data_IF_152313171848
#
_entry.id   IF_152313171848
#
_cell.length_a   1.000
_cell.length_b   1.000
_cell.length_c   1.000
_cell.angle_alpha   90.00
_cell.angle_beta   90.00
_cell.angle_gamma   90.00
#
_symmetry.space_group_name_H-M   'P 1'
#
loop_
_entity.id
_entity.type
_entity.pdbx_description
1 polymer ?
#
# COMPACT_ATOMS: atom_id res chain seq x y z
N UNK A 1 11.76 -13.35 4.87
CA UNK A 1 10.91 -12.40 4.14
C UNK A 1 9.86 -12.42 3.18
N UNK A 2 8.51 -12.68 3.42
CA UNK A 2 7.78 -13.28 2.32
C UNK A 2 8.12 -12.20 1.00
N UNK A 3 8.44 -12.08 0.07
CA UNK A 3 9.04 -11.71 -1.14
C UNK A 3 7.21 -11.51 -1.68
N UNK A 4 6.28 -10.78 -2.19
CA UNK A 4 4.97 -10.21 -2.61
C UNK A 4 5.86 -10.36 -3.98
N UNK A 5 4.87 -10.55 -4.92
CA UNK A 5 4.73 -10.93 -6.56
C UNK A 5 4.81 -9.17 -6.82
N UNK A 6 5.85 -9.05 -7.43
CA UNK A 6 5.80 -7.06 -7.64
C UNK A 6 4.78 -7.13 -9.06
N UNK A 7 3.77 -6.08 -9.29
CA UNK A 7 3.08 -6.14 -10.25
C UNK A 7 3.93 -6.15 -11.53
N UNK A 8 2.92 -6.98 -12.32
CA UNK A 8 3.63 -6.81 -13.95
C UNK A 8 3.75 -5.48 -14.31
N UNK A 9 4.93 -5.09 -14.96
CA UNK A 9 4.85 -3.44 -16.20
C UNK A 9 4.71 -3.89 -17.05
N UNK A 10 4.01 -5.24 -17.64
CA UNK A 10 3.71 -5.13 -18.94
C UNK A 10 1.97 -3.88 -19.15
N UNK A 11 1.85 -3.85 -18.02
CA UNK A 11 0.02 -3.15 -17.81
C UNK A 11 0.59 -1.84 -17.60
N UNK A 12 -0.09 -0.79 -17.95
CA UNK A 12 -0.25 0.79 -17.63
C UNK A 12 -1.56 0.99 -16.32
N UNK A 13 -0.16 1.34 -15.76
CA UNK A 13 -0.77 1.75 -14.24
C UNK A 13 -1.85 2.19 -13.93
N UNK A 14 -1.80 3.34 -15.07
CA UNK A 14 -3.72 4.11 -14.94
C UNK A 14 -4.65 2.89 -14.85
N UNK A 15 -4.71 2.09 -16.21
CA UNK A 15 -5.69 1.40 -16.47
C UNK A 15 -5.70 0.37 -15.44
N UNK A 16 -5.03 -0.11 -14.80
CA UNK A 16 -4.67 -1.37 -13.42
C UNK A 16 -5.86 -0.47 -12.46
N UNK A 17 -5.55 0.30 -11.91
CA UNK A 17 -5.85 1.26 -10.98
C UNK A 17 -7.37 1.99 -11.84
N UNK A 18 -7.69 1.88 -12.35
CA UNK A 18 -8.98 2.26 -12.70
C UNK A 18 -9.86 1.24 -12.73
N UNK A 19 -9.35 0.11 -13.21
CA UNK A 19 -10.07 -1.19 -13.30
C UNK A 19 -10.23 -1.73 -11.68
N UNK A 20 -9.21 -1.86 -10.69
CA UNK A 20 -9.69 -2.36 -9.71
C UNK A 20 -10.02 -1.50 -8.68
N UNK A 21 -10.31 -0.08 -8.91
CA UNK A 21 -10.75 0.91 -7.92
C UNK A 21 -11.12 2.14 -8.54
N UNK A 22 -11.94 1.79 -9.37
CA UNK A 22 -12.73 2.73 -10.49
C UNK A 22 -12.28 4.19 -9.97
N UNK A 23 -11.44 4.08 -9.96
CA UNK A 23 -9.99 5.89 -9.81
C UNK A 23 -9.35 6.03 -11.54
N UNK A 24 -9.58 7.14 -11.86
CA UNK A 24 -8.84 7.31 -13.01
C UNK A 24 -7.80 8.28 -12.71
N UNK A 25 -6.97 8.44 -11.84
CA UNK A 25 -5.51 9.03 -11.91
C UNK A 25 -4.93 9.28 -12.71
N UNK A 26 -4.41 10.66 -13.60
CA UNK A 26 -3.55 11.26 -14.24
C UNK A 26 -1.97 10.36 -14.11
N UNK A 27 -2.05 9.37 -14.29
CA UNK A 27 -0.38 8.50 -13.52
C UNK A 27 0.11 7.63 -15.20
N UNK A 28 1.57 7.62 -15.46
CA UNK A 28 1.99 7.16 -16.33
C UNK A 28 3.21 6.31 -15.58
N UNK A 29 4.49 5.46 -16.43
CA UNK A 29 5.70 5.01 -16.14
C UNK A 29 5.24 4.03 -15.61
N UNK A 30 5.82 3.19 -14.18
CA UNK A 30 5.48 2.20 -13.56
C UNK A 30 5.02 2.36 -12.35
N UNK A 31 5.21 0.67 -11.37
CA UNK A 31 5.03 0.82 -10.50
C UNK A 31 6.18 1.14 -8.99
N UNK A 32 7.04 2.20 -9.80
CA UNK A 32 7.50 2.89 -8.72
C UNK A 32 8.74 1.72 -7.22
N UNK A 33 8.98 0.72 -8.17
CA UNK A 33 9.74 -0.60 -7.59
C UNK A 33 11.34 0.08 -7.41
N UNK A 34 11.65 0.83 -8.76
CA UNK A 34 12.53 1.48 -8.83
C UNK A 34 12.70 2.74 -9.64
N UNK A 35 13.97 3.77 -9.33
CA UNK A 35 13.83 5.09 -9.78
C UNK A 35 13.89 4.84 -11.47
N UNK A 36 14.32 3.97 -12.12
CA UNK A 36 13.97 3.81 -13.54
C UNK A 36 12.59 3.39 -13.92
N UNK A 37 12.05 2.90 -13.22
CA UNK A 37 10.37 2.22 -13.70
C UNK A 37 9.37 3.25 -12.33
N UNK A 38 10.02 4.18 -11.79
CA UNK A 38 8.95 5.44 -11.12
C UNK A 38 7.43 5.27 -11.42
N UNK A 39 6.40 5.76 -10.68
CA UNK A 39 5.47 6.20 -10.98
C UNK A 39 5.46 7.62 -11.27
N UNK A 40 5.09 7.74 -12.67
CA UNK A 40 4.71 9.56 -12.95
C UNK A 40 3.37 9.83 -12.85
N UNK A 41 3.31 11.18 -12.23
CA UNK A 41 2.13 11.83 -11.82
C UNK A 41 2.09 12.84 -12.79
N UNK A 42 1.06 12.73 -13.87
CA UNK A 42 1.52 13.52 -15.73
C UNK A 42 0.74 14.98 -14.93
N UNK A 43 -0.32 14.67 -13.87
CA UNK A 43 -1.01 15.49 -13.43
C UNK A 43 -1.86 15.48 -11.86
N UNK A 44 -2.39 16.64 -11.24
CA UNK A 44 -3.01 16.51 -10.04
C UNK A 44 -4.31 17.53 -10.10
N UNK A 45 -5.83 17.06 -10.80
CA UNK A 45 -6.92 17.69 -11.06
C UNK A 45 -7.49 18.56 -9.41
N UNK A 46 -7.57 17.39 -8.78
CA UNK A 46 -7.92 17.53 -7.30
C UNK A 46 -7.10 18.45 -7.00
N UNK A 47 -6.13 18.89 -6.67
CA UNK A 47 -4.75 19.72 -6.05
C UNK A 47 -4.57 19.22 -4.84
N UNK A 48 -4.72 17.96 -4.58
CA UNK A 48 -4.42 17.30 -3.34
C UNK A 48 -3.27 17.71 -3.21
N UNK A 49 -2.81 17.78 -1.62
CA UNK A 49 -1.55 17.41 -0.95
C UNK A 49 -0.71 16.49 -1.81
N UNK A 50 0.45 16.73 -2.54
CA UNK A 50 1.24 15.96 -3.40
C UNK A 50 2.08 14.57 -2.23
N UNK A 51 2.11 14.74 -1.11
CA UNK A 51 1.97 13.26 -0.19
C UNK A 51 0.68 12.56 -0.14
N UNK A 52 -0.42 13.05 0.01
CA UNK A 52 -1.51 12.50 -0.60
C UNK A 52 -2.06 11.92 -1.27
N UNK A 53 -1.49 11.91 -2.61
CA UNK A 53 -1.67 11.51 -3.71
C UNK A 53 -0.46 10.66 -4.01
N UNK A 54 0.11 10.60 -3.60
CA UNK A 54 1.98 9.65 -3.53
C UNK A 54 1.15 8.41 -2.07
N UNK A 55 0.85 8.89 -1.08
CA UNK A 55 0.58 7.76 0.07
C UNK A 55 -1.04 6.87 -0.50
N UNK A 56 -1.81 7.66 -1.22
CA UNK A 56 -2.82 6.51 -1.71
C UNK A 56 -2.28 6.25 -3.10
N UNK A 57 -1.91 6.28 -4.04
CA UNK A 57 -1.27 5.36 -5.08
C UNK A 57 -0.06 4.56 -4.27
N UNK A 58 0.56 4.50 -3.17
CA UNK A 58 1.14 3.29 -2.63
C UNK A 58 -0.19 2.87 -2.00
N UNK A 59 -0.74 3.05 -1.45
CA UNK A 59 -1.65 2.33 -0.66
C UNK A 59 -2.36 1.32 -1.79
N UNK A 60 -2.61 1.71 -2.92
CA UNK A 60 -3.17 1.16 -3.88
C UNK A 60 -2.13 0.04 -4.34
N UNK A 61 -1.27 0.51 -4.85
CA UNK A 61 -0.16 -0.83 -4.95
C UNK A 61 -0.20 -2.02 -4.01
N UNK A 62 0.31 -1.52 -2.52
CA UNK A 62 0.08 -2.35 -1.80
C UNK A 62 -1.12 -3.19 -1.61
N UNK A 63 -2.27 -2.83 -1.47
CA UNK A 63 -3.41 -3.76 -1.94
C UNK A 63 -3.66 -4.63 -3.22
N UNK A 64 -3.24 -3.74 -4.11
CA UNK A 64 -3.09 -4.74 -5.60
C UNK A 64 -2.58 -6.36 -5.11
N UNK A 65 -0.75 -5.74 -4.76
CA UNK A 65 0.06 -6.91 -4.45
C UNK A 65 -0.54 -7.80 -3.32
N UNK A 66 -0.94 -7.76 -1.99
CA UNK A 66 -1.33 -8.08 -0.62
C UNK A 66 -2.40 -8.72 -1.01
N UNK A 67 -3.69 -8.03 -1.39
CA UNK A 67 -5.15 -8.91 -1.66
C UNK A 67 -5.45 -9.05 -3.17
N UNK A 68 -5.87 -8.03 -4.04
CA UNK A 68 -6.32 -8.60 -5.31
C UNK A 68 -6.23 -9.57 -6.20
N UNK A 69 -4.28 -9.36 -6.49
CA UNK A 69 -3.50 -10.53 -7.22
C UNK A 69 -3.65 -11.55 -6.72
N UNK A 70 -3.83 -11.90 -4.73
CA UNK A 70 -3.45 -13.23 -4.29
C UNK A 70 -4.62 -13.91 -4.80
N UNK A 71 -4.34 -15.44 -4.34
CA UNK A 71 -4.90 -16.45 -4.11
C UNK A 71 -6.14 -16.04 -2.82
N UNK A 72 -7.60 -16.39 -2.84
CA UNK A 72 -7.98 -16.24 -1.15
C UNK A 72 -7.46 -16.82 -0.09
N UNK A 73 -6.61 -17.74 -0.07
CA UNK A 73 -6.25 -18.47 1.15
C UNK A 73 -4.40 -17.49 1.41
N UNK A 74 -4.39 -17.02 0.30
CA UNK A 74 -3.06 -16.12 0.70
C UNK A 74 -3.04 -14.36 0.99
N UNK A 75 -4.57 -14.08 0.61
CA UNK A 75 -5.46 -12.61 1.05
C UNK A 75 -4.18 -11.85 1.87
N UNK A 76 -4.22 -10.70 2.28
CA UNK A 76 -3.48 -9.98 3.60
C UNK A 76 -5.43 -9.13 3.34
N UNK A 77 -5.83 -9.13 4.83
CA UNK A 77 -6.40 -7.18 5.38
C UNK A 77 -5.86 -6.35 5.92
N UNK A 78 -6.43 -5.52 6.60
CA UNK A 78 -5.84 -4.56 7.21
C UNK A 78 -4.55 -4.19 6.88
N UNK A 79 -4.44 -4.25 5.43
CA UNK A 79 -3.06 -3.58 4.70
C UNK A 79 -3.70 -2.23 5.13
N UNK A 80 -2.12 -1.64 5.73
CA UNK A 80 -2.46 0.13 6.58
C UNK A 80 -0.42 0.42 6.05
N UNK A 81 -0.85 2.21 5.68
CA UNK A 81 0.62 2.26 5.06
C UNK A 81 1.30 3.87 6.09
N UNK A 82 2.43 3.67 6.44
CA UNK A 82 2.62 4.67 7.09
C UNK A 82 3.96 5.60 6.74
N UNK A 83 3.97 6.09 6.12
CA UNK A 83 5.32 7.11 5.81
C UNK A 83 6.24 7.42 6.76
N UNK A 84 7.89 6.60 6.49
CA UNK A 84 8.74 6.23 7.26
C UNK A 84 9.63 7.08 6.96
N UNK A 85 10.36 8.09 6.14
CA UNK A 85 11.38 8.12 5.13
C UNK A 85 10.50 8.91 3.92
N UNK A 86 11.22 10.00 3.24
CA UNK A 86 11.07 10.75 2.13
C UNK A 86 12.70 11.61 1.91
N UNK A 87 13.55 11.35 0.90
CA UNK A 87 13.90 12.15 -0.10
C UNK A 87 13.75 12.43 -1.30
N UNK A 88 14.18 13.63 -1.99
CA UNK A 88 13.97 14.42 -3.03
C UNK A 88 15.49 13.91 -3.71
N UNK A 89 15.40 13.16 -4.90
CA UNK A 89 16.32 13.01 -5.93
C UNK A 89 16.18 14.11 -7.33
N UNK A 90 16.99 14.39 -7.49
CA UNK A 90 16.89 15.23 -8.79
C UNK A 90 17.99 14.94 -9.94
N UNK A 91 17.95 14.31 -10.77
CA UNK A 91 18.46 13.44 -12.61
C UNK A 91 18.34 13.77 -13.59
N UNK A 92 18.74 14.20 -14.25
CA UNK A 92 18.23 14.30 -15.85
C UNK A 92 17.37 15.63 -15.64
N UNK A 93 17.50 16.73 -15.28
CA UNK A 93 16.17 17.46 -14.47
C UNK A 93 14.72 16.84 -15.04
N UNK A 94 14.62 16.29 -14.38
CA UNK A 94 13.45 15.41 -13.75
C UNK A 94 13.40 14.95 -11.96
N UNK A 95 12.61 15.59 -11.52
CA UNK A 95 12.65 15.39 -10.05
C UNK A 95 11.67 14.42 -9.29
N UNK A 96 12.77 13.76 -8.89
CA UNK A 96 11.89 12.12 -8.27
C UNK A 96 11.88 12.89 -6.71
N UNK A 97 10.27 11.73 -6.11
CA UNK A 97 10.24 11.46 -4.61
C UNK A 97 10.51 10.04 -4.39
N UNK A 98 11.50 9.77 -3.68
CA UNK A 98 11.78 8.54 -2.87
C UNK A 98 11.38 8.28 -2.01
N UNK A 99 10.12 7.63 -1.50
CA UNK A 99 9.38 7.51 -0.53
C UNK A 99 9.41 5.98 0.37
N UNK A 100 9.75 6.02 1.30
CA UNK A 100 9.88 4.48 1.78
C UNK A 100 8.34 4.25 3.06
N UNK A 101 7.83 4.02 2.93
CA UNK A 101 6.46 3.09 3.46
C UNK A 101 6.74 1.90 4.47
N UNK A 102 6.53 1.75 5.56
CA UNK A 102 6.28 0.82 6.48
C UNK A 102 4.32 0.56 6.40
N UNK A 103 4.37 -0.95 5.80
CA UNK A 103 3.23 -1.80 5.59
C UNK A 103 3.43 -2.30 7.09
N UNK A 104 1.82 -2.32 6.83
CA UNK A 104 1.54 -3.64 8.14
C UNK A 104 0.41 -4.16 7.23
N UNK A 105 -0.24 -5.56 7.42
CA UNK A 105 -0.79 -5.93 7.48
C UNK A 105 -1.61 -7.71 8.05
N UNK A 106 -2.16 -8.09 7.87
CA UNK A 106 -3.11 -9.22 8.72
C UNK A 106 -3.59 -10.22 7.43
N UNK A 107 -3.36 -11.88 7.38
CA UNK A 107 -3.75 -12.70 6.59
C UNK A 107 -5.38 -12.24 6.51
N UNK A 108 -6.01 -12.17 5.53
CA UNK A 108 -7.45 -11.96 5.74
C UNK A 108 -8.35 -12.95 6.57
N UNK A 109 -7.88 -14.56 6.65
CA UNK A 109 -8.69 -15.24 7.32
C UNK A 109 -8.44 -15.17 9.06
N UNK A 110 -7.04 -14.51 9.14
CA UNK A 110 -6.87 -14.33 10.73
C UNK A 110 -7.60 -13.38 11.06
N UNK A 111 -7.20 -12.41 10.21
CA UNK A 111 -8.29 -10.95 10.78
C UNK A 111 -9.41 -11.38 11.27
N UNK A 112 -9.92 -11.71 10.09
CA UNK A 112 -11.56 -12.06 10.17
C UNK A 112 -11.69 -13.38 11.36
N UNK A 113 -11.16 -14.10 11.76
CA UNK A 113 -11.03 -14.59 13.28
C UNK A 113 -10.60 -13.85 14.04
N UNK A 114 -10.22 -12.82 14.37
CA UNK A 114 -10.05 -11.93 15.18
C UNK A 114 -11.56 -10.75 15.18
N UNK A 115 -11.86 -10.25 14.43
CA UNK A 115 -12.89 -9.63 14.90
C UNK A 115 -13.74 -10.63 15.17
N UNK A 116 -14.18 -11.97 14.33
CA UNK A 116 -15.43 -12.70 15.27
C UNK A 116 -14.88 -13.13 16.97
N UNK A 117 -13.78 -13.18 16.67
CA UNK A 117 -13.37 -13.27 18.71
C UNK A 117 -13.66 -11.94 19.40
N UNK A 118 -13.23 -10.81 18.94
CA UNK A 118 -13.99 -9.81 19.84
C UNK A 118 -15.15 -9.12 20.09
N UNK A 119 -16.07 -9.28 19.01
CA UNK A 119 -17.19 -9.18 18.70
C UNK A 119 -17.61 -10.56 19.53
N UNK A 120 -17.80 -11.66 19.54
CA UNK A 120 -18.43 -12.45 20.40
C UNK A 120 -18.06 -12.64 22.03
N UNK A 121 -16.79 -12.07 22.03
CA UNK A 121 -16.04 -12.03 23.09
C UNK A 121 -16.10 -10.82 24.39
N UNK A 122 -15.89 -9.43 23.63
CA UNK A 122 -16.33 -8.55 23.82
C UNK A 122 -17.26 -7.77 25.31
N UNK A 123 -17.14 -7.71 26.42
CA UNK A 123 -17.91 -7.26 27.97
C UNK A 123 -18.22 -8.40 28.20
N UNK A 124 -17.46 -9.68 27.97
CA UNK A 124 -17.69 -11.34 28.72
C UNK A 124 -16.72 -11.12 29.71
N UNK A 125 -16.67 -11.71 30.69
CA UNK A 125 -15.59 -11.91 32.10
C UNK A 125 -14.72 -12.63 31.78
N UNK A 126 -14.25 -13.65 30.88
CA UNK A 126 -13.85 -14.51 30.48
C UNK A 126 -12.87 -13.72 29.31
N UNK A 127 -13.04 -12.78 28.79
CA UNK A 127 -12.56 -12.31 27.71
C UNK A 127 -11.31 -11.75 27.90
N UNK A 128 -10.24 -12.13 27.52
CA UNK A 128 -8.58 -11.38 27.85
C UNK A 128 -8.38 -10.32 27.00
N UNK A 129 -8.66 -9.21 26.88
CA UNK A 129 -9.15 -8.41 25.93
C UNK A 129 -7.31 -7.86 25.61
N UNK A 130 -6.49 -8.22 26.08
CA UNK A 130 -4.82 -7.73 26.73
C UNK A 130 -3.88 -8.68 25.37
N UNK A 131 -4.67 -10.04 25.92
CA UNK A 131 -4.10 -11.14 25.21
C UNK A 131 -4.57 -11.22 24.06
N UNK A 132 -6.13 -10.65 23.42
CA UNK A 132 -6.50 -10.63 22.35
C UNK A 132 -5.46 -9.75 21.65
N UNK A 133 -5.35 -8.60 21.68
CA UNK A 133 -4.67 -7.37 21.36
C UNK A 133 -3.10 -7.89 20.97
N UNK A 134 -2.37 -8.60 21.90
CA UNK A 134 -1.36 -8.89 21.54
C UNK A 134 -1.33 -10.30 20.76
N UNK A 135 -1.96 -11.52 20.79
CA UNK A 135 -2.15 -12.34 19.45
C UNK A 135 -2.21 -11.51 18.30
N UNK A 136 -3.07 -10.22 18.22
CA UNK A 136 -3.29 -9.68 16.70
C UNK A 136 -1.88 -8.83 16.50
N UNK A 137 -1.34 -8.29 17.67
CA UNK A 137 -0.24 -7.71 17.09
C UNK A 137 1.24 -8.59 16.43
N UNK A 138 0.85 -9.91 17.18
CA UNK A 138 1.77 -10.91 16.74
C UNK A 138 1.74 -11.25 15.58
N UNK A 139 0.23 -11.93 15.05
CA UNK A 139 0.27 -12.21 14.15
C UNK A 139 0.08 -11.08 12.51
N UNK A 140 0.27 -9.61 12.92
CA UNK A 140 0.55 -8.31 12.25
C UNK A 140 2.29 -8.59 11.24
N UNK A 141 1.96 -8.98 10.09
CA UNK A 141 3.06 -9.18 9.12
C UNK A 141 3.54 -6.96 9.06
N UNK A 142 4.71 -6.62 9.23
CA UNK A 142 5.45 -5.77 8.89
C UNK A 142 6.72 -5.80 8.26
N UNK A 143 6.47 -5.05 7.20
CA UNK A 143 7.57 -4.57 5.87
C UNK A 143 7.93 -3.19 5.79
N UNK A 144 8.77 -3.10 5.21
CA UNK A 144 9.02 -1.59 4.73
C UNK A 144 9.34 -1.46 2.91
N UNK A 145 8.87 -0.92 2.26
CA UNK A 145 8.86 -0.61 0.67
C UNK A 145 9.74 0.48 0.74
N UNK A 146 9.89 0.93 -0.88
CA UNK A 146 10.40 2.17 -1.40
C UNK A 146 9.03 2.03 -2.66
N UNK A 147 9.11 3.73 -3.16
CA UNK A 147 7.95 3.71 -3.79
C UNK A 147 9.13 4.96 -4.36
N UNK A 148 9.06 5.16 -5.86
CA UNK A 148 9.41 6.22 -6.38
C UNK A 148 8.81 6.91 -7.66
N UNK A 149 8.52 8.18 -7.42
CA UNK A 149 7.37 9.10 -7.63
C UNK A 149 8.73 9.83 -8.74
N UNK A 150 7.79 10.27 -10.15
CA UNK A 150 8.67 11.19 -10.36
C UNK A 150 7.49 12.39 -10.84
N UNK A 151 7.55 13.79 -10.41
CA UNK A 151 6.90 14.46 -10.24
C UNK A 151 7.10 15.63 -11.02
N UNK A 152 8.10 15.66 -11.77
CA UNK A 152 8.41 17.42 -12.17
C UNK A 152 7.10 17.85 -12.85
N UNK A 153 6.13 17.27 -13.35
CA UNK A 153 5.01 17.87 -14.13
C UNK A 153 4.01 18.22 -13.31
N UNK A 154 4.05 18.09 -11.95
CA UNK A 154 3.16 18.57 -10.49
C UNK A 154 3.60 19.94 -9.57
N UNK A 155 4.96 19.93 -9.87
CA UNK A 155 5.52 20.47 -8.39
C UNK A 155 5.80 21.92 -9.57
#
# INVERSE_FOLDING_TARGET
MSQFQQIDSTENIRTVIKAAFDTDLPLSGGWGYTQDIATLIDDNPDKLPLSQLEHMIASMRAYLEMNLTQEKAKRYGSINLREVDRSVVEKEKQLYHKVIYEISAMREEVYAAFIDEYKEGYGKENFDIALHFQRRKEATLIRKEIHWFEVSQVI
#
